data_IF_779628869065
#
_entry.id   IF_779628869065
#
_cell.length_a   1.000
_cell.length_b   1.000
_cell.length_c   1.000
_cell.angle_alpha   90.00
_cell.angle_beta   90.00
_cell.angle_gamma   90.00
#
_symmetry.space_group_name_H-M   'P 1'
#
loop_
_entity.id
_entity.type
_entity.pdbx_description
1 polymer ?
#
# COMPACT_ATOMS: atom_id res chain seq x y z
N UNK A 1 17.65 -10.34 29.08
CA UNK A 1 17.65 -10.71 27.94
C UNK A 1 17.59 -9.86 26.34
N UNK A 2 18.65 -10.01 25.20
CA UNK A 2 19.09 -9.22 23.92
C UNK A 2 17.53 -9.15 23.79
N UNK A 3 16.45 -7.99 23.31
CA UNK A 3 15.31 -7.44 23.00
C UNK A 3 15.38 -7.61 21.48
N UNK A 4 14.98 -8.33 20.39
CA UNK A 4 14.80 -8.86 19.25
C UNK A 4 15.57 -7.38 18.27
N UNK A 5 16.47 -7.68 17.22
CA UNK A 5 16.42 -6.58 16.44
C UNK A 5 15.36 -6.31 15.43
N UNK A 6 15.12 -4.71 15.41
CA UNK A 6 14.00 -3.73 15.18
C UNK A 6 13.47 -4.26 13.92
N UNK A 7 13.84 -5.25 12.84
CA UNK A 7 13.36 -5.67 11.72
C UNK A 7 12.37 -7.02 12.20
N UNK A 8 12.61 -7.33 13.61
CA UNK A 8 11.99 -8.51 14.00
C UNK A 8 9.84 -8.12 13.81
N UNK A 9 10.06 -6.61 14.70
CA UNK A 9 8.95 -6.38 15.03
C UNK A 9 7.94 -5.46 13.98
N UNK A 10 8.26 -5.30 12.42
CA UNK A 10 7.60 -5.17 11.36
C UNK A 10 6.45 -5.95 10.87
N UNK A 11 7.32 -7.77 10.93
CA UNK A 11 7.13 -9.12 11.23
C UNK A 11 5.47 -9.35 11.91
N UNK A 12 4.99 -8.53 13.02
CA UNK A 12 4.27 -8.59 13.99
C UNK A 12 3.05 -8.21 13.51
N UNK A 13 2.92 -6.87 12.39
CA UNK A 13 1.78 -6.29 11.62
C UNK A 13 1.47 -6.56 10.41
N UNK A 14 2.11 -7.44 9.98
CA UNK A 14 1.90 -7.61 8.40
C UNK A 14 2.39 -9.56 8.20
N UNK A 15 1.41 -9.89 7.77
CA UNK A 15 1.06 -11.78 7.47
C UNK A 15 2.27 -11.71 6.79
N UNK A 16 2.85 -11.09 5.62
CA UNK A 16 4.12 -11.31 4.93
C UNK A 16 4.78 -9.97 4.44
N UNK A 17 5.79 -9.52 3.80
CA UNK A 17 6.51 -8.56 3.06
C UNK A 17 5.66 -8.24 1.85
N UNK A 18 5.31 -6.78 1.58
CA UNK A 18 4.04 -6.71 0.70
C UNK A 18 4.90 -6.63 -0.86
N UNK A 19 5.11 -7.01 -1.78
CA UNK A 19 5.51 -7.10 -3.17
C UNK A 19 5.49 -5.69 -3.92
N UNK A 20 6.24 -5.47 -4.71
CA UNK A 20 6.32 -3.93 -5.67
C UNK A 20 5.10 -3.75 -6.03
N UNK A 21 3.80 -4.07 -6.35
CA UNK A 21 2.72 -3.73 -6.93
C UNK A 21 2.12 -3.66 -5.81
N UNK A 22 2.00 -4.16 -4.59
CA UNK A 22 1.14 -3.94 -3.08
C UNK A 22 1.78 -2.57 -3.09
N UNK A 23 3.13 -2.16 -2.73
CA UNK A 23 3.91 -1.22 -1.97
C UNK A 23 3.52 -0.37 -3.07
N UNK A 24 3.67 -0.55 -4.38
CA UNK A 24 3.26 0.50 -5.34
C UNK A 24 2.03 1.34 -5.24
N UNK A 25 0.71 0.41 -4.89
CA UNK A 25 -0.83 0.57 -4.70
C UNK A 25 -0.61 1.38 -3.43
N UNK A 26 -0.14 0.75 -2.26
CA UNK A 26 0.19 1.59 -0.78
C UNK A 26 0.37 3.17 -0.95
N UNK A 27 1.75 2.79 -1.61
CA UNK A 27 2.26 4.41 -1.50
C UNK A 27 1.72 5.55 -2.27
N UNK A 28 0.92 5.15 -3.88
CA UNK A 28 0.33 5.54 -4.31
C UNK A 28 -1.40 6.60 -3.55
N UNK A 29 -2.53 4.84 -2.74
CA UNK A 29 -3.26 5.66 -1.90
C UNK A 29 -2.82 7.03 -0.91
N UNK A 30 -1.53 6.39 -0.16
CA UNK A 30 -1.28 7.58 0.71
C UNK A 30 -1.05 8.85 0.33
N UNK A 31 -0.49 8.43 -1.12
CA UNK A 31 0.28 10.04 -1.99
C UNK A 31 -1.03 10.90 -1.80
N UNK A 32 -1.81 10.28 -2.59
CA UNK A 32 -3.29 10.68 -3.21
C UNK A 32 -3.98 11.42 -1.62
N UNK A 33 -4.20 10.27 -1.05
CA UNK A 33 -4.97 11.15 0.13
C UNK A 33 -4.65 12.40 0.80
N UNK A 34 -3.56 12.70 0.67
CA UNK A 34 -2.60 14.26 1.04
C UNK A 34 -2.34 14.65 0.37
N UNK A 35 -2.38 14.87 -1.28
CA UNK A 35 -1.85 15.87 -2.04
C UNK A 35 -3.41 16.35 -2.72
N UNK A 36 -4.19 15.17 -2.74
CA UNK A 36 -5.43 15.14 -3.77
C UNK A 36 -6.30 14.62 -3.03
N UNK A 37 -7.15 15.12 -1.62
CA UNK A 37 -8.11 14.35 -0.71
C UNK A 37 -9.68 14.24 -1.51
N UNK A 38 -9.56 15.67 -2.51
CA UNK A 38 -11.10 15.86 -3.19
C UNK A 38 -11.09 14.57 -4.39
N UNK A 39 -10.08 13.67 -4.63
CA UNK A 39 -10.03 12.70 -5.75
C UNK A 39 -9.86 11.74 -4.86
N UNK A 40 -9.68 11.56 -3.91
CA UNK A 40 -9.85 10.22 -2.62
C UNK A 40 -11.05 9.97 -1.80
N UNK A 41 -11.85 8.71 -2.33
CA UNK A 41 -10.88 7.88 -2.25
C UNK A 41 -10.88 7.29 -3.71
N UNK A 42 -9.69 6.34 -4.49
CA UNK A 42 -9.60 6.09 -5.64
C UNK A 42 -10.17 5.48 -6.52
N UNK A 43 -10.47 4.92 -7.38
CA UNK A 43 -11.07 4.14 -8.61
C UNK A 43 -10.29 3.23 -8.83
N UNK A 44 -10.88 1.84 -9.40
CA UNK A 44 -9.61 0.80 -9.46
C UNK A 44 -8.44 1.43 -11.02
N UNK A 45 -9.20 2.30 -11.81
CA UNK A 45 -8.83 2.96 -13.17
C UNK A 45 -7.70 3.86 -12.15
N UNK A 46 -8.43 4.96 -11.35
CA UNK A 46 -7.37 6.02 -10.54
C UNK A 46 -6.28 5.56 -10.18
N UNK A 47 -6.44 4.37 -9.69
CA UNK A 47 -4.71 3.30 -9.30
C UNK A 47 -4.09 3.19 -10.36
N UNK A 48 -4.44 2.37 -10.98
CA UNK A 48 -3.78 1.80 -11.82
C UNK A 48 -2.98 2.95 -13.00
N UNK A 49 -3.67 4.35 -13.12
CA UNK A 49 -3.22 5.83 -13.67
C UNK A 49 -1.91 5.74 -12.54
N UNK A 50 -2.05 6.07 -11.44
CA UNK A 50 -1.34 6.39 -10.25
C UNK A 50 -0.57 5.83 -10.30
N UNK A 51 -0.15 4.00 -10.21
CA UNK A 51 0.89 3.39 -10.14
C UNK A 51 1.49 3.76 -11.40
N UNK A 52 1.10 3.75 -12.47
CA UNK A 52 2.31 4.08 -13.50
C UNK A 52 2.68 5.68 -14.16
N UNK A 53 2.31 6.06 -13.25
CA UNK A 53 3.03 7.84 -13.67
C UNK A 53 4.20 7.49 -13.67
N UNK A 54 4.78 8.69 -14.57
CA UNK A 54 6.34 8.40 -15.05
C UNK A 54 7.00 10.05 -13.92
N UNK A 55 6.25 10.25 -13.74
CA UNK A 55 6.54 11.25 -12.36
C UNK A 55 6.75 10.99 -10.85
N UNK A 56 7.84 11.09 -10.11
CA UNK A 56 7.60 10.19 -8.63
C UNK A 56 7.58 9.14 -8.30
N UNK A 57 8.02 8.09 -9.47
CA UNK A 57 8.29 6.50 -9.30
C UNK A 57 9.28 6.31 -9.22
N UNK A 58 10.14 5.27 -8.88
CA UNK A 58 11.43 4.75 -9.17
C UNK A 58 11.17 3.27 -9.03
N UNK A 59 11.02 2.47 -9.72
CA UNK A 59 11.26 2.18 -11.02
C UNK A 59 10.20 2.95 -11.26
N UNK A 60 9.78 3.45 -12.62
CA UNK A 60 8.61 3.59 -13.46
C UNK A 60 8.22 2.47 -13.89
N UNK A 61 6.56 1.84 -13.37
CA UNK A 61 6.46 0.74 -13.99
C UNK A 61 4.60 0.73 -14.95
N UNK A 62 4.40 -0.30 -15.47
CA UNK A 62 3.60 -0.52 -16.06
C UNK A 62 2.35 -1.60 -15.75
N UNK A 63 1.92 -1.15 -15.26
CA UNK A 63 1.11 -2.53 -14.30
C UNK A 63 -0.65 -2.38 -14.88
N UNK A 64 -1.00 -3.51 -15.53
CA UNK A 64 -2.30 -3.78 -15.94
C UNK A 64 -3.26 -3.76 -14.61
N UNK A 65 -4.42 -3.45 -14.90
CA UNK A 65 -6.10 -3.66 -14.37
C UNK A 65 -5.96 -5.02 -13.35
N UNK A 66 -5.86 -5.92 -13.96
CA UNK A 66 -6.06 -7.39 -13.09
C UNK A 66 -4.52 -7.91 -12.08
N UNK A 67 -3.36 -7.05 -12.71
CA UNK A 67 -2.31 -7.15 -11.40
C UNK A 67 -2.46 -6.30 -10.39
N UNK A 68 -3.14 -4.91 -10.14
CA UNK A 68 -3.54 -4.18 -9.46
C UNK A 68 -4.97 -4.68 -8.81
N UNK A 69 -5.66 -5.07 -9.36
CA UNK A 69 -6.81 -6.01 -8.75
C UNK A 69 -6.54 -6.87 -7.68
N UNK A 70 -5.53 -7.67 -8.26
CA UNK A 70 -4.94 -9.05 -7.40
C UNK A 70 -4.27 -8.63 -6.36
N UNK A 71 -3.86 -7.71 -5.97
CA UNK A 71 -3.15 -6.86 -5.26
C UNK A 71 -3.61 -6.18 -4.20
N UNK A 72 -4.48 -5.59 -4.74
CA UNK A 72 -5.41 -5.03 -3.76
C UNK A 72 -6.30 -6.18 -2.83
N UNK A 73 -6.29 -7.17 -3.32
CA UNK A 73 -7.46 -7.85 -2.61
C UNK A 73 -6.35 -8.72 -1.47
N UNK A 74 -4.95 -8.52 -1.71
CA UNK A 74 -3.90 -8.86 -0.67
C UNK A 74 -3.48 -8.16 0.60
N UNK A 75 -3.68 -6.22 -0.19
CA UNK A 75 -3.47 -5.79 0.27
C UNK A 75 -4.82 -5.41 1.91
N UNK A 76 -6.14 -5.83 1.26
CA UNK A 76 -7.04 -6.21 2.25
C UNK A 76 -6.71 -6.94 3.05
N UNK A 77 -5.87 -8.13 2.94
CA UNK A 77 -6.01 -9.26 3.91
C UNK A 77 -4.88 -8.50 4.90
N UNK A 78 -4.10 -7.51 4.68
CA UNK A 78 -3.47 -7.24 5.60
C UNK A 78 -3.48 -5.79 6.50
N UNK A 79 -4.83 -5.66 6.09
CA UNK A 79 -5.95 -4.73 6.57
C UNK A 79 -5.52 -2.79 5.98
N UNK A 80 -4.50 -3.09 4.53
CA UNK A 80 -3.57 -1.38 4.87
C UNK A 80 -4.83 -0.85 3.57
N UNK A 81 -5.71 -1.45 3.32
CA UNK A 81 -6.98 -1.26 2.11
C UNK A 81 -8.21 -1.49 2.30
N UNK A 82 -9.21 -0.74 2.33
CA UNK A 82 -10.63 -0.96 2.51
C UNK A 82 -11.19 -0.65 1.34
N UNK A 83 -12.32 -1.44 0.95
CA UNK A 83 -13.07 -1.47 -0.36
C UNK A 83 -14.64 0.04 0.18
N UNK A 84 -14.42 1.14 -0.29
CA UNK A 84 -15.77 1.47 -0.35
C UNK A 84 -16.60 1.23 -1.41
N UNK A 85 -17.95 1.04 -0.83
CA UNK A 85 -18.43 1.02 -1.75
C UNK A 85 -20.09 2.06 -1.29
N UNK A 86 -20.09 3.21 -1.72
CA UNK A 86 -21.36 4.39 -1.55
C UNK A 86 -22.55 3.88 -1.96
N UNK A 87 -23.73 3.68 -1.32
CA UNK A 87 -25.06 3.16 -1.73
C UNK A 87 -25.46 4.49 -2.72
N UNK A 88 -25.45 3.56 -3.94
CA UNK A 88 -25.67 4.37 -5.46
C UNK A 88 -24.88 3.94 -6.21
N UNK A 89 -23.74 4.24 -6.23
CA UNK A 89 -22.31 4.16 -6.84
C UNK A 89 -22.17 3.12 -7.75
N UNK A 90 -21.90 2.42 -8.45
CA UNK A 90 -21.54 1.32 -9.31
C UNK A 90 -19.95 1.16 -9.18
N UNK A 91 -19.19 2.19 -9.01
CA UNK A 91 -17.68 2.41 -9.21
C UNK A 91 -17.37 2.33 -7.05
N UNK A 92 -16.52 0.90 -7.47
CA UNK A 92 -15.75 0.49 -6.01
C UNK A 92 -14.46 1.51 -6.08
N UNK A 93 -14.58 1.62 -4.59
CA UNK A 93 -13.43 2.73 -4.69
C UNK A 93 -12.62 1.93 -3.10
N UNK A 94 -11.15 3.06 -3.25
CA UNK A 94 -10.34 2.04 -2.36
C UNK A 94 -9.84 3.19 -1.41
N UNK A 95 -9.92 3.10 0.06
CA UNK A 95 -8.84 4.19 0.61
C UNK A 95 -7.73 3.02 1.56
N UNK A 96 -6.99 3.77 1.78
CA UNK A 96 -5.78 3.15 2.73
C UNK A 96 -6.31 3.18 4.50
N UNK A 97 -5.03 2.64 5.21
CA UNK A 97 -5.44 2.84 6.64
C UNK A 97 -4.32 2.74 7.52
N UNK A 98 -3.35 3.08 6.45
CA UNK A 98 -1.74 2.47 6.71
C UNK A 98 -1.56 3.12 8.57
N UNK A 99 -2.28 4.63 8.24
CA UNK A 99 -2.07 5.33 9.63
C UNK A 99 -2.37 4.25 11.05
N UNK A 100 -3.20 3.83 11.04
CA UNK A 100 -3.90 2.76 11.95
C UNK A 100 -3.47 1.52 11.90
N UNK A 101 -3.47 1.24 10.86
CA UNK A 101 -2.37 0.02 11.14
C UNK A 101 -1.06 -0.59 11.30
N UNK A 102 -0.19 0.58 11.42
CA UNK A 102 1.68 1.01 11.39
C UNK A 102 1.59 1.72 12.07
N UNK A 103 0.86 2.30 13.24
CA UNK A 103 0.39 3.59 14.39
C UNK A 103 1.56 4.47 14.15
N UNK A 104 1.26 5.25 13.36
CA UNK A 104 1.87 6.36 12.89
C UNK A 104 1.36 7.55 12.23
N UNK A 105 1.87 8.77 12.54
CA UNK A 105 0.94 9.92 12.23
C UNK A 105 1.38 10.03 10.46
N UNK A 106 0.10 11.07 10.48
CA UNK A 106 1.11 11.71 8.79
C UNK A 106 2.05 11.97 8.43
N UNK A 107 2.97 12.38 9.14
CA UNK A 107 4.29 12.86 8.46
C UNK A 107 5.64 11.71 8.71
N UNK A 108 5.11 11.07 9.24
CA UNK A 108 5.65 9.34 9.54
C UNK A 108 5.22 8.42 7.75
N UNK A 109 4.11 8.40 7.79
CA UNK A 109 3.57 7.72 6.80
C UNK A 109 3.75 8.58 5.44
N UNK A 110 4.03 9.91 5.21
CA UNK A 110 4.47 10.62 4.07
C UNK A 110 5.92 10.05 4.22
N UNK A 111 6.77 10.00 5.19
CA UNK A 111 8.27 9.31 4.55
C UNK A 111 8.01 8.25 4.03
N UNK A 112 7.03 7.36 4.89
CA UNK A 112 7.05 5.80 4.22
C UNK A 112 6.51 5.83 3.13
N UNK A 113 5.89 6.95 2.18
CA UNK A 113 5.01 6.56 0.83
C UNK A 113 5.99 7.25 -0.01
N UNK A 114 6.82 7.97 0.61
CA UNK A 114 8.53 9.02 -0.78
C UNK A 114 8.86 7.24 -0.46
N UNK A 115 9.45 6.67 0.29
CA UNK A 115 10.13 5.65 0.21
C UNK A 115 9.45 4.22 -0.68
N UNK A 116 8.38 4.24 -0.39
CA UNK A 116 7.53 2.91 -1.56
C UNK A 116 7.66 3.23 -2.89
N UNK A 117 7.39 4.61 -3.01
CA UNK A 117 7.27 5.06 -4.46
C UNK A 117 8.35 5.05 -5.25
N UNK A 118 9.77 5.70 -4.55
CA UNK A 118 11.09 5.90 -5.20
C UNK A 118 11.96 4.73 -4.37
N UNK A 119 12.13 4.11 -3.61
CA UNK A 119 13.13 3.05 -3.21
C UNK A 119 13.75 3.87 -1.77
N UNK A 120 14.95 3.46 -1.82
CA UNK A 120 15.87 4.07 -0.84
C UNK A 120 16.52 5.34 -1.25
N UNK A 121 16.69 6.76 -0.13
CA UNK A 121 16.64 8.12 -0.77
C UNK A 121 17.94 8.33 0.52
N UNK A 122 18.00 9.22 -0.03
CA UNK A 122 19.39 10.57 0.90
C UNK A 122 18.26 11.48 1.98
N UNK A 123 18.51 11.40 3.35
CA UNK A 123 17.39 12.37 4.06
C UNK A 123 16.89 13.52 3.31
N UNK A 124 18.24 14.71 2.74
CA UNK A 124 18.37 15.94 2.02
C UNK A 124 17.10 15.65 0.76
N UNK A 125 17.14 14.62 -0.43
CA UNK A 125 16.09 14.49 -1.14
C UNK A 125 14.38 14.13 -0.77
N UNK A 126 14.41 13.28 0.48
CA UNK A 126 13.54 12.60 1.20
C UNK A 126 12.74 13.70 1.86
N UNK A 127 13.39 14.91 2.53
CA UNK A 127 12.49 16.40 3.07
C UNK A 127 11.31 16.29 2.41
N UNK A 128 12.63 16.94 1.10
CA UNK A 128 12.08 17.89 -0.14
C UNK A 128 10.96 17.07 -0.63
N UNK A 129 10.46 15.85 -0.95
CA UNK A 129 9.78 15.17 -1.70
C UNK A 129 8.59 14.64 -1.04
N UNK A 130 8.97 14.03 0.85
CA UNK A 130 7.86 13.97 1.92
C UNK A 130 6.82 15.19 2.06
N UNK A 131 7.77 15.98 2.57
CA UNK A 131 7.15 17.65 3.24
C UNK A 131 6.10 18.12 1.97
N UNK A 132 6.25 17.27 0.66
CA UNK A 132 4.61 17.68 -0.31
C UNK A 132 3.81 16.88 -0.35
N UNK A 133 3.57 16.17 0.92
CA UNK A 133 2.65 15.20 1.67
C UNK A 133 1.65 15.82 2.73
N UNK A 134 3.47 15.97 3.98
CA UNK A 134 3.02 16.41 5.22
C UNK A 134 3.77 17.09 5.48
N UNK A 135 3.74 18.66 6.06
CA UNK A 135 4.51 19.26 6.59
C UNK A 135 5.64 18.80 7.63
N UNK A 136 7.51 18.87 6.89
CA UNK A 136 8.34 18.72 7.60
C UNK A 136 9.21 19.59 7.44
N UNK A 137 9.56 20.60 8.42
CA UNK A 137 9.92 22.06 8.43
C UNK A 137 11.40 21.77 8.59
N UNK A 138 11.91 21.16 9.35
CA UNK A 138 13.48 21.30 9.50
C UNK A 138 14.38 19.92 9.09
N UNK A 139 15.98 19.72 9.02
CA UNK A 139 16.20 18.72 9.08
C UNK A 139 15.91 17.83 10.06
N UNK A 140 16.49 18.61 11.37
CA UNK A 140 16.27 17.73 12.17
C UNK A 140 14.84 16.87 13.05
N UNK A 141 13.79 17.67 12.25
CA UNK A 141 12.24 17.02 12.21
C UNK A 141 12.25 15.91 11.71
N UNK A 142 13.17 15.98 10.47
CA UNK A 142 13.35 14.48 9.40
C UNK A 142 14.32 13.68 9.71
N UNK A 143 14.86 13.51 10.90
CA UNK A 143 16.45 12.88 11.56
C UNK A 143 15.27 12.03 12.96
N UNK A 144 14.24 12.86 13.51
CA UNK A 144 13.44 12.12 14.56
C UNK A 144 12.61 11.29 14.22
N UNK A 145 12.08 12.05 12.65
CA UNK A 145 10.83 10.92 12.43
C UNK A 145 11.75 9.57 11.76
N UNK A 146 12.84 9.75 11.17
CA UNK A 146 13.25 8.41 11.11
C UNK A 146 14.17 7.69 11.81
N UNK A 147 14.71 8.64 13.04
CA UNK A 147 14.45 7.55 14.18
C UNK A 147 13.50 6.61 14.84
N UNK A 148 12.29 7.59 15.29
CA UNK A 148 11.45 6.56 15.53
C UNK A 148 10.82 5.69 14.80
N UNK A 149 10.93 5.81 13.65
CA UNK A 149 10.24 4.86 12.29
C UNK A 149 11.83 3.76 12.39
N UNK A 150 13.16 4.00 12.65
CA UNK A 150 13.58 2.48 12.81
C UNK A 150 13.68 1.81 13.75
N UNK A 151 13.43 2.66 15.13
CA UNK A 151 12.82 2.02 16.45
C UNK A 151 11.56 1.31 16.35
N UNK A 152 10.67 1.35 15.72
CA UNK A 152 9.57 0.87 15.36
C UNK A 152 10.18 -0.50 14.03
N UNK A 153 11.28 -0.40 13.59
CA UNK A 153 11.69 -1.62 12.52
C UNK A 153 10.94 -0.76 10.85
N UNK A 154 10.40 -0.20 11.42
CA UNK A 154 9.62 0.41 9.44
C UNK A 154 10.87 0.83 8.26
N UNK A 155 11.85 1.30 8.89
CA UNK A 155 12.82 2.06 7.84
C UNK A 155 14.12 1.48 8.65
N UNK A 156 15.31 1.48 7.64
CA UNK A 156 16.60 1.56 8.53
C UNK A 156 17.54 2.08 7.60
N UNK A 157 18.65 2.72 8.01
CA UNK A 157 19.84 3.42 7.51
C UNK A 157 20.89 2.25 6.85
N UNK A 158 20.64 2.37 5.23
CA UNK A 158 21.40 1.49 4.71
C UNK A 158 23.00 2.23 4.99
N UNK A 159 24.01 1.47 5.03
CA UNK A 159 25.52 1.65 4.55
C UNK A 159 26.24 2.67 3.46
N UNK A 160 26.83 3.41 3.59
CA UNK A 160 27.38 4.03 2.47
C UNK A 160 27.61 3.28 1.26
N UNK A 161 27.14 3.59 -0.05
CA UNK A 161 27.90 3.61 -1.18
C UNK A 161 29.33 4.10 -1.15
N UNK A 162 30.29 3.06 -1.70
CA UNK A 162 31.88 3.89 -1.93
C UNK A 162 31.74 4.80 -3.02
N UNK A 163 31.87 6.02 -2.68
CA UNK A 163 32.18 7.22 -3.22
C UNK A 163 30.71 8.23 -2.78
N UNK A 164 29.86 7.58 -1.85
CA UNK A 164 28.62 8.46 -1.23
C UNK A 164 29.04 9.34 -0.15
N UNK A 165 28.86 10.56 0.58
CA UNK A 165 29.25 11.21 1.92
C UNK A 165 28.08 10.80 2.76
N UNK A 166 26.98 10.78 2.11
CA UNK A 166 25.56 10.25 2.75
C UNK A 166 25.13 9.48 2.58
N UNK A 167 24.47 8.46 3.89
CA UNK A 167 23.25 7.36 3.73
C UNK A 167 22.36 7.75 3.18
N UNK A 168 21.49 6.59 3.15
CA UNK A 168 20.58 6.57 2.37
C UNK A 168 19.28 5.69 3.44
N UNK A 169 18.12 5.73 3.27
CA UNK A 169 17.32 5.21 4.14
C UNK A 169 16.40 4.82 3.38
N UNK A 170 15.97 3.10 3.66
CA UNK A 170 14.92 2.51 3.34
C UNK A 170 13.99 1.89 3.92
N UNK A 171 12.86 1.48 3.20
CA UNK A 171 11.46 0.86 3.90
C UNK A 171 11.54 -0.25 4.32
N UNK A 172 11.17 -1.37 5.00
CA UNK A 172 11.32 -2.40 5.41
C UNK A 172 9.74 -2.62 5.65
N UNK A 173 8.44 -2.66 4.92
CA UNK A 173 7.53 -3.28 4.57
C UNK A 173 7.77 -3.96 3.65
N UNK A 174 8.26 -3.97 2.53
CA UNK A 174 8.98 -5.29 1.70
C UNK A 174 10.21 -5.87 1.81
N UNK A 175 10.30 -7.13 1.30
CA UNK A 175 11.53 -8.41 1.12
C UNK A 175 12.42 -6.77 0.92
N UNK A 176 13.77 -7.47 1.49
CA UNK A 176 15.06 -6.75 1.51
C UNK A 176 15.48 -6.89 -0.17
N UNK A 177 15.00 -7.79 -0.90
CA UNK A 177 15.84 -7.35 -2.43
C UNK A 177 14.77 -6.90 -2.99
N UNK A 178 14.56 -5.56 -3.09
CA UNK A 178 13.16 -4.83 -4.28
C UNK A 178 12.77 -5.70 -5.73
N UNK A 179 12.01 -6.05 -5.31
CA UNK A 179 11.48 -6.32 -6.98
C UNK A 179 11.87 -7.38 -7.73
N UNK A 180 12.26 -8.38 -7.59
CA UNK A 180 12.48 -9.53 -8.97
C UNK A 180 10.81 -9.87 -9.82
N UNK A 181 10.59 -8.83 -10.27
CA UNK A 181 9.82 -9.21 -11.73
C UNK A 181 10.15 -10.44 -12.07
N UNK A 182 9.24 -11.22 -11.70
CA UNK A 182 9.12 -12.86 -12.15
C UNK A 182 8.50 -12.24 -14.15
N UNK A 183 9.18 -12.02 -15.03
CA UNK A 183 8.70 -12.41 -16.31
C UNK A 183 9.18 -13.58 -16.63
N UNK A 184 8.22 -14.44 -16.45
CA UNK A 184 7.86 -15.64 -17.44
C UNK A 184 8.70 -15.16 -18.64
N UNK A 185 9.93 -15.34 -19.33
CA UNK A 185 10.14 -15.64 -20.42
C UNK A 185 9.53 -16.63 -21.02
N UNK A 186 8.78 -16.61 -21.89
CA UNK A 186 8.36 -16.94 -22.84
C UNK A 186 8.79 -16.98 -24.64
N UNK A 187 9.73 -17.18 -25.20
CA UNK A 187 10.80 -16.55 -25.91
C UNK A 187 9.92 -17.40 -27.20
N UNK A 188 9.69 -16.72 -28.01
CA UNK A 188 9.54 -17.16 -29.66
C UNK A 188 8.75 -16.06 -30.59
N UNK A 189 10.07 -15.53 -31.42
CA UNK A 189 10.32 -15.15 -32.31
C UNK A 189 9.07 -15.51 -33.62
N UNK A 190 9.03 -14.96 -34.73
CA UNK A 190 9.53 -13.77 -35.68
C UNK A 190 8.85 -13.75 -37.14
N UNK A 191 7.79 -12.47 -37.49
CA UNK A 191 8.20 -12.12 -38.67
C UNK A 191 6.53 -11.23 -39.56
N UNK A 192 6.92 -10.04 -39.42
CA UNK A 192 7.03 -9.52 -40.61
C UNK A 192 5.48 -9.00 -41.47
N UNK A 193 5.24 -8.42 -42.14
CA UNK A 193 5.88 -6.46 -42.44
C UNK A 193 5.09 -6.34 -43.53
N UNK A 194 4.47 -4.83 -42.89
CA UNK A 194 3.75 -4.04 -43.93
C UNK A 194 2.63 -2.90 -43.80
N UNK A 195 2.76 -1.75 -44.31
CA UNK A 195 1.74 -0.54 -45.13
C UNK A 195 0.81 0.11 -44.23
N UNK A 196 0.89 0.94 -44.95
CA UNK A 196 0.30 3.07 -44.78
C UNK A 196 -0.80 3.20 -45.38
N UNK A 197 -1.39 4.39 -44.38
CA UNK A 197 -2.43 5.15 -44.88
C UNK A 197 -3.57 4.70 -43.98
N UNK A 198 -4.91 5.99 -44.09
CA UNK A 198 -5.02 7.16 -43.91
C UNK A 198 -6.05 7.63 -43.60
N UNK A 199 -6.50 8.97 -43.31
CA UNK A 199 -6.99 9.55 -42.26
C UNK A 199 -8.51 9.27 -42.44
N UNK A 200 -9.19 9.98 -41.64
CA UNK A 200 -10.91 10.07 -41.99
C UNK A 200 -11.69 9.33 -40.70
N UNK A 201 -12.13 10.72 -40.21
CA UNK A 201 -13.62 11.28 -39.16
C UNK A 201 -14.82 10.29 -39.33
N UNK A 202 -15.39 10.40 -37.97
CA UNK A 202 -16.90 10.82 -37.37
C UNK A 202 -17.59 9.16 -36.83
N UNK A 203 -17.76 9.68 -35.80
CA UNK A 203 -19.04 9.60 -35.10
C UNK A 203 -20.42 8.56 -35.71
N UNK A 204 -20.76 7.85 -34.94
CA UNK A 204 -21.85 7.50 -34.45
C UNK A 204 -22.02 6.15 -33.24
N UNK A 205 -23.02 6.07 -32.06
CA UNK A 205 -23.64 4.91 -31.98
C UNK A 205 -24.82 4.70 -32.55
N UNK A 206 -25.53 3.76 -32.13
CA UNK A 206 -26.23 3.51 -30.49
C UNK A 206 -26.20 2.05 -30.34
N UNK A 207 -26.75 1.35 -29.33
CA UNK A 207 -27.85 0.43 -29.39
C UNK A 207 -27.54 -0.59 -28.34
N UNK A 208 -28.45 -0.53 -27.61
CA UNK A 208 -28.69 -1.76 -26.74
C UNK A 208 -28.33 -3.15 -26.30
N UNK A 209 -27.31 -3.56 -25.67
CA UNK A 209 -27.71 -5.29 -25.56
C UNK A 209 -28.21 -5.40 -24.43
N UNK A 210 -28.93 -5.99 -24.41
CA UNK A 210 -29.76 -6.80 -23.02
C UNK A 210 -29.35 -8.25 -22.78
N UNK A 211 -29.42 -8.43 -21.33
CA UNK A 211 -28.51 -9.86 -21.30
C UNK A 211 -28.90 -10.17 -19.83
N UNK A 212 -28.80 -11.12 -19.00
CA UNK A 212 -30.00 -11.52 -18.02
C UNK A 212 -29.78 -11.19 -16.55
N UNK A 213 -30.74 -11.35 -15.89
CA UNK A 213 -31.13 -11.08 -14.16
C UNK A 213 -30.15 -12.13 -13.85
N UNK A 214 -29.17 -11.86 -13.07
CA UNK A 214 -28.33 -12.77 -11.77
C UNK A 214 -28.80 -12.26 -10.63
N UNK A 215 -29.30 -13.58 -10.30
CA UNK A 215 -29.61 -14.18 -8.86
C UNK A 215 -28.81 -13.13 -7.78
N UNK A 216 -28.86 -11.98 -7.41
CA UNK A 216 -28.23 -11.83 -5.91
C UNK A 216 -27.88 -12.80 -4.95
N UNK A 217 -27.33 -13.26 -4.56
CA UNK A 217 -27.15 -14.20 -3.60
C UNK A 217 -27.39 -13.22 -2.04
N UNK A 218 -27.81 -12.46 -1.22
CA UNK A 218 -27.85 -11.74 -0.43
C UNK A 218 -26.59 -12.20 0.68
N UNK A 219 -25.37 -12.24 0.74
CA UNK A 219 -24.58 -12.14 1.90
C UNK A 219 -24.67 -12.02 2.97
N UNK A 220 -25.35 -12.62 4.49
CA UNK A 220 -25.72 -12.42 5.52
C UNK A 220 -25.06 -11.32 6.17
N UNK A 221 -25.44 -9.95 6.62
CA UNK A 221 -25.30 -8.79 7.33
C UNK A 221 -23.89 -9.56 8.21
N UNK A 222 -22.87 -9.05 8.44
CA UNK A 222 -21.57 -9.41 9.11
C UNK A 222 -22.43 -9.07 10.64
N UNK A 223 -21.14 -9.47 11.31
CA UNK A 223 -21.52 -9.08 13.15
C UNK A 223 -21.81 -7.85 13.40
N UNK A 224 -22.83 -7.00 13.96
CA UNK A 224 -22.87 -5.34 14.64
C UNK A 224 -22.34 -5.28 15.47
N UNK A 225 -22.00 -4.15 15.53
CA UNK A 225 -21.11 -3.58 16.61
C UNK A 225 -21.22 -3.59 18.06
N UNK A 226 -22.78 -4.43 18.51
CA UNK A 226 -22.92 -5.08 19.86
C UNK A 226 -22.45 -6.16 20.09
N UNK A 227 -22.54 -6.87 18.96
CA UNK A 227 -22.05 -8.44 18.95
C UNK A 227 -20.67 -8.46 18.81
N UNK A 228 -19.90 -7.78 18.03
CA UNK A 228 -18.62 -7.03 18.63
C UNK A 228 -18.06 -7.32 20.15
N UNK A 229 -19.09 -5.66 20.89
CA UNK A 229 -18.35 -5.23 21.88
C UNK A 229 -19.08 -6.62 22.93
N UNK A 230 -19.90 -7.64 22.82
CA UNK A 230 -19.95 -8.88 23.70
C UNK A 230 -19.12 -9.40 23.73
N UNK A 231 -18.39 -10.28 22.41
CA UNK A 231 -17.36 -11.12 21.76
C UNK A 231 -16.23 -10.53 22.28
N UNK A 232 -15.76 -9.06 22.91
CA UNK A 232 -14.84 -9.07 23.66
C UNK A 232 -14.68 -9.22 25.02
N UNK A 233 -15.78 -8.47 25.28
CA UNK A 233 -16.11 -8.81 26.66
C UNK A 233 -16.15 -10.52 27.34
N UNK A 234 -16.61 -11.25 26.47
CA UNK A 234 -16.38 -12.61 27.10
C UNK A 234 -14.62 -13.40 26.52
N UNK A 235 -14.26 -12.62 25.79
CA UNK A 235 -12.87 -13.00 25.34
C UNK A 235 -12.03 -12.19 26.67
N UNK A 236 -12.45 -11.30 27.55
CA UNK A 236 -11.28 -10.56 28.52
C UNK A 236 -12.12 -11.49 29.71
N UNK A 237 -13.09 -11.92 29.94
CA UNK A 237 -13.58 -12.85 31.04
C UNK A 237 -12.48 -14.50 30.96
N UNK A 238 -12.97 -14.61 29.72
CA UNK A 238 -11.95 -16.06 29.51
C UNK A 238 -10.37 -15.91 29.87
N UNK A 239 -9.95 -14.49 29.19
CA UNK A 239 -8.20 -14.33 29.76
C UNK A 239 -8.18 -14.26 31.30
N UNK A 240 -8.74 -13.31 31.57
CA UNK A 240 -9.26 -13.15 33.08
C UNK A 240 -8.94 -15.06 34.07
N UNK A 241 -9.77 -15.68 33.50
CA UNK A 241 -10.08 -17.23 33.92
C UNK A 241 -8.78 -18.23 33.63
N UNK A 242 -7.96 -17.48 32.72
CA UNK A 242 -7.22 -18.77 32.25
C UNK A 242 -5.55 -17.94 33.29
N UNK A 243 -5.99 -16.63 33.24
CA UNK A 243 -4.63 -15.93 34.18
C UNK A 243 -4.91 -16.44 36.05
N UNK A 244 -6.04 -16.56 36.14
CA UNK A 244 -6.23 -17.04 37.79
C UNK A 244 -5.88 -18.74 37.72
N UNK A 245 -6.27 -19.31 36.49
CA UNK A 245 -5.60 -20.91 36.57
C UNK A 245 -4.03 -21.11 36.44
N UNK A 246 -3.13 -20.27 35.55
CA UNK A 246 -2.27 -20.10 35.33
C UNK A 246 -1.25 -19.60 36.89
N UNK A 247 -1.68 -18.93 37.50
CA UNK A 247 -0.83 -17.92 38.98
C UNK A 247 -1.68 -19.17 39.90
N UNK A 248 -1.86 -20.16 39.86
CA UNK A 248 -2.65 -21.53 40.98
C UNK A 248 -1.43 -22.66 40.46
N UNK A 249 -0.79 -22.82 39.46
CA UNK A 249 -0.24 -24.25 39.36
C UNK A 249 1.00 -23.85 39.57
N UNK A 250 1.62 -22.22 39.75
CA UNK A 250 3.06 -22.24 40.76
C UNK A 250 2.99 -22.68 42.48
#
# INVERSE_FOLDING_TARGET
>A
MPWPPPATLVRMTLREPLDAVESRIFGVLVEKSMTTPESYPLSLNALVNGCNQKSNRDPVSHYDERSVSEALLRLRLHHLVHEMNSAGSRVVKYNHDGGNVLEINAARLAVMAELLLRGPQQPGALRGRASRMAEIATMPDLEAILADLAGRGLVECMQREPGSRAPRWRQLLTAAGGGTVSSTTGGGATGATGATGDAGSAAAGPTASAAPARTTVLLPPGPSLPDLIARVTELEHRIAKLEVRLDGEG
#
